data_IF_450939863871
#
_entry.id   IF_450939863871
#
_cell.length_a   1.000
_cell.length_b   1.000
_cell.length_c   1.000
_cell.angle_alpha   90.00
_cell.angle_beta   90.00
_cell.angle_gamma   90.00
#
_symmetry.space_group_name_H-M   'P 1'
#
loop_
_entity.id
_entity.type
_entity.pdbx_description
1 polymer ?
#
# COMPACT_ATOMS: atom_id res chain seq x y z
N UNK A 1 -4.75 1.79 21.34
CA UNK A 1 -4.14 2.46 20.59
C UNK A 1 -4.42 3.99 21.17
N UNK A 2 -3.19 4.29 21.29
CA UNK A 2 -2.57 5.97 22.07
C UNK A 2 -3.52 7.02 20.63
N UNK A 3 -3.67 7.98 21.15
CA UNK A 3 -4.03 9.14 20.60
C UNK A 3 -2.77 9.54 19.57
N UNK A 4 -1.77 9.78 19.61
CA UNK A 4 -0.81 9.58 18.93
C UNK A 4 -0.55 8.40 17.42
N UNK A 5 -0.93 7.56 17.67
CA UNK A 5 -0.99 6.08 17.04
C UNK A 5 -2.41 6.71 15.91
N UNK A 6 -3.38 6.52 16.61
CA UNK A 6 -5.12 6.90 15.98
C UNK A 6 -4.32 8.50 14.77
N UNK A 7 -3.56 9.40 15.42
CA UNK A 7 -3.30 10.54 14.53
C UNK A 7 -2.62 9.95 13.54
N UNK A 8 -1.50 9.65 13.77
CA UNK A 8 -0.89 8.97 12.85
C UNK A 8 -1.77 7.87 11.63
N UNK A 9 -2.83 7.25 12.00
CA UNK A 9 -3.17 6.09 11.08
C UNK A 9 -4.13 7.24 10.28
N UNK A 10 -5.09 7.72 11.22
CA UNK A 10 -6.25 8.72 10.30
C UNK A 10 -5.25 9.35 8.99
N UNK A 11 -3.65 10.31 9.08
CA UNK A 11 -3.00 10.63 8.37
C UNK A 11 -2.77 10.20 7.36
N UNK A 12 -2.79 8.67 7.40
CA UNK A 12 -2.17 7.74 6.69
C UNK A 12 -3.22 7.51 5.98
N UNK A 13 -4.60 7.20 6.12
CA UNK A 13 -5.64 7.27 5.61
C UNK A 13 -5.96 8.20 4.41
N UNK A 14 -5.91 9.37 5.13
CA UNK A 14 -5.75 10.52 4.22
C UNK A 14 -4.85 10.67 2.99
N UNK A 15 -3.73 10.34 3.23
CA UNK A 15 -2.36 10.30 1.99
C UNK A 15 -2.72 9.27 1.48
N UNK A 16 -3.37 8.18 1.87
CA UNK A 16 -3.36 7.19 0.42
C UNK A 16 -4.25 7.57 -0.77
N UNK A 17 -5.55 8.08 -0.24
CA UNK A 17 -6.85 8.79 -1.01
C UNK A 17 -5.91 9.99 -2.35
N UNK A 18 -5.44 10.58 -2.14
CA UNK A 18 -4.72 11.42 -2.15
C UNK A 18 -3.31 10.62 -3.23
N UNK A 19 -3.00 9.46 -3.08
CA UNK A 19 -1.92 8.86 -4.10
C UNK A 19 -3.60 7.73 -4.88
N UNK A 20 -4.21 7.73 -4.37
CA UNK A 20 -4.99 6.57 -5.32
C UNK A 20 -5.56 7.39 -6.51
N UNK A 21 -5.88 8.68 -6.57
CA UNK A 21 -6.10 10.00 -7.37
C UNK A 21 -5.44 10.02 -8.52
N UNK A 22 -4.01 9.58 -8.24
CA UNK A 22 -2.84 10.03 -9.41
C UNK A 22 -2.89 8.33 -10.13
N UNK A 23 -3.09 7.59 -9.41
CA UNK A 23 -2.79 6.46 -10.14
C UNK A 23 -3.32 5.65 -11.21
N UNK A 24 -4.56 6.65 -12.10
CA UNK A 24 -5.26 6.79 -13.23
C UNK A 24 -6.38 5.89 -13.14
N UNK A 25 -6.65 5.23 -11.47
CA UNK A 25 -7.79 3.91 -11.68
C UNK A 25 -9.42 4.87 -12.04
N UNK A 26 -9.76 4.27 -13.03
CA UNK A 26 -10.77 4.45 -13.54
C UNK A 26 -12.02 3.71 -12.64
N UNK A 27 -11.61 2.88 -12.05
CA UNK A 27 -12.66 2.33 -10.82
C UNK A 27 -13.09 3.41 -9.78
N UNK A 28 -13.85 2.23 -9.26
CA UNK A 28 -14.50 3.20 -7.59
C UNK A 28 -13.85 2.48 -6.87
N UNK A 29 -12.48 1.94 -7.19
CA UNK A 29 -11.38 1.68 -5.64
C UNK A 29 -10.23 2.23 -5.73
N UNK A 30 -10.16 3.55 -5.33
CA UNK A 30 -8.38 4.20 -4.94
C UNK A 30 -7.83 3.28 -4.14
N UNK A 31 -6.37 3.94 -3.94
CA UNK A 31 -5.64 3.37 -3.32
C UNK A 31 -6.16 3.12 -1.36
N UNK A 32 -6.01 1.87 -1.36
CA UNK A 32 -6.53 1.77 0.19
C UNK A 32 -5.05 1.28 1.34
N UNK A 33 -5.76 1.69 2.19
CA UNK A 33 -4.92 1.59 3.32
C UNK A 33 -5.99 0.38 4.21
N UNK A 34 -5.17 -0.21 4.97
CA UNK A 34 -5.69 -1.98 5.92
C UNK A 34 -5.20 -2.32 6.34
N UNK A 35 -5.33 -1.80 7.98
CA UNK A 35 -4.96 -2.16 9.17
C UNK A 35 -5.63 -3.90 9.32
N UNK A 36 -4.86 -4.73 9.64
CA UNK A 36 -4.39 -6.16 9.54
C UNK A 36 -3.14 -6.86 10.68
N UNK A 37 -3.95 -8.11 10.45
CA UNK A 37 -3.28 -9.21 11.82
C UNK A 37 -2.11 -9.76 10.60
N UNK A 38 -2.24 -9.59 9.57
CA UNK A 38 -1.19 -10.35 8.74
C UNK A 38 0.19 -10.50 9.29
N UNK A 39 1.03 -11.11 9.13
CA UNK A 39 2.22 -10.43 9.73
C UNK A 39 3.58 -10.43 8.46
N UNK A 40 3.02 -10.81 7.34
CA UNK A 40 3.96 -10.41 5.86
C UNK A 40 3.03 -9.90 4.74
N UNK A 41 3.75 -9.23 3.92
CA UNK A 41 3.02 -8.97 2.53
C UNK A 41 2.51 -10.40 2.00
N UNK A 42 3.06 -11.50 2.14
CA UNK A 42 2.95 -12.79 1.45
C UNK A 42 1.62 -13.06 2.42
N UNK A 43 1.33 -12.88 3.61
CA UNK A 43 0.11 -13.39 4.33
C UNK A 43 -0.55 -13.15 3.91
N UNK A 44 -0.42 -11.96 3.28
CA UNK A 44 -2.09 -10.40 2.61
C UNK A 44 -2.62 -11.01 1.26
N UNK A 45 -2.25 -12.34 0.52
CA UNK A 45 -2.60 -12.96 -0.52
C UNK A 45 -4.14 -13.19 -0.36
N UNK A 46 -4.84 -13.21 0.46
CA UNK A 46 -5.98 -13.57 0.89
C UNK A 46 -7.25 -12.29 1.11
N UNK A 47 -6.20 -11.44 1.03
CA UNK A 47 -7.04 -9.96 0.69
C UNK A 47 -7.10 -9.74 -0.51
N UNK A 48 -6.37 -10.77 -1.63
CA UNK A 48 -6.68 -10.05 -2.66
C UNK A 48 -7.93 -11.50 -3.55
N UNK A 49 -8.15 -11.03 -4.94
CA UNK A 49 -8.50 -12.10 -5.73
C UNK A 49 -7.72 -13.40 -6.06
N UNK A 50 -8.63 -14.23 -6.23
CA UNK A 50 -7.44 -15.99 -6.14
C UNK A 50 -6.37 -16.37 -6.90
N UNK A 51 -6.86 -15.39 -8.42
CA UNK A 51 -6.10 -15.49 -9.53
C UNK A 51 -5.02 -14.48 -9.38
N UNK A 52 -4.87 -13.46 -8.80
CA UNK A 52 -3.65 -13.12 -8.28
C UNK A 52 -2.73 -13.63 -7.61
N UNK A 53 -0.93 -13.39 -7.93
CA UNK A 53 0.47 -14.01 -7.73
C UNK A 53 1.26 -12.93 -7.10
N UNK A 54 1.59 -13.01 -5.56
CA UNK A 54 2.69 -11.98 -5.47
C UNK A 54 4.04 -12.07 -6.35
N UNK A 55 4.39 -11.03 -6.80
CA UNK A 55 5.41 -10.56 -7.45
C UNK A 55 6.82 -9.97 -6.57
N UNK A 56 8.03 -10.08 -6.60
CA UNK A 56 8.82 -9.42 -6.32
C UNK A 56 8.74 -8.09 -6.84
N UNK A 57 8.87 -6.88 -6.23
CA UNK A 57 8.74 -5.16 -6.83
C UNK A 57 10.54 -4.74 -6.44
N UNK A 58 10.98 -4.49 -7.36
CA UNK A 58 12.21 -3.75 -7.04
C UNK A 58 11.71 -2.11 -7.03
N UNK A 59 13.01 -1.79 -6.66
CA UNK A 59 13.00 -0.03 -6.57
C UNK A 59 12.55 0.49 -7.56
N UNK A 60 13.36 0.11 -8.97
CA UNK A 60 12.97 1.17 -10.23
C UNK A 60 11.58 1.32 -10.21
N UNK A 61 11.08 -0.25 -10.36
CA UNK A 61 9.51 -0.19 -10.99
C UNK A 61 8.45 0.36 -9.55
N UNK A 62 8.73 -0.13 -8.27
CA UNK A 62 8.33 0.65 -7.38
C UNK A 62 8.47 2.41 -7.38
N UNK A 63 9.47 3.41 -7.49
CA UNK A 63 9.56 4.22 -7.90
C UNK A 63 9.00 4.82 -9.19
N UNK A 64 8.84 3.57 -10.22
CA UNK A 64 8.06 3.92 -11.67
C UNK A 64 6.51 4.34 -11.04
N UNK A 65 5.62 3.28 -10.53
CA UNK A 65 4.23 2.88 -10.16
C UNK A 65 3.63 4.27 -9.41
N UNK A 66 5.17 4.71 -8.74
CA UNK A 66 4.39 5.84 -7.76
C UNK A 66 4.77 7.35 -8.14
N UNK A 67 5.54 7.39 -8.97
CA UNK A 67 6.42 9.14 -9.33
C UNK A 67 5.75 9.99 -9.37
N UNK A 68 4.62 9.97 -9.77
CA UNK A 68 3.02 10.93 -9.73
C UNK A 68 2.96 11.55 -8.55
N UNK A 69 2.93 10.86 -7.15
CA UNK A 69 1.86 10.17 -6.28
C UNK A 69 2.88 11.24 -5.45
N UNK A 70 2.84 12.78 -4.80
CA UNK A 70 3.77 13.48 -4.01
C UNK A 70 3.52 12.62 -2.58
N UNK A 71 2.39 12.36 -2.52
CA UNK A 71 1.63 12.27 -0.86
C UNK A 71 1.95 10.84 -0.84
N UNK A 72 2.73 9.98 -1.49
CA UNK A 72 3.60 8.96 -0.98
C UNK A 72 4.87 9.18 -0.30
N UNK A 73 5.40 10.27 -0.35
CA UNK A 73 6.62 10.48 -0.07
C UNK A 73 6.39 10.75 1.40
N UNK A 74 5.31 11.75 1.64
CA UNK A 74 3.98 11.74 2.85
C UNK A 74 4.58 10.83 4.03
N UNK A 75 3.37 9.66 3.04
CA UNK A 75 3.06 8.72 3.78
C UNK A 75 4.37 7.81 4.12
N UNK A 76 5.42 7.77 3.32
CA UNK A 76 6.56 7.47 3.64
C UNK A 76 7.44 7.68 4.71
N UNK A 77 7.49 9.09 5.01
CA UNK A 77 7.82 9.91 6.15
C UNK A 77 6.87 9.55 7.32
N UNK A 78 5.86 9.37 7.57
CA UNK A 78 4.85 8.89 8.75
C UNK A 78 5.36 7.43 8.82
N UNK A 79 6.04 6.91 8.19
CA UNK A 79 6.00 5.70 8.90
C UNK A 79 7.76 4.94 8.71
N UNK A 80 8.52 6.57 8.68
CA UNK A 80 9.61 6.07 9.07
C UNK A 80 10.08 5.71 10.26
N UNK A 81 11.17 4.83 9.92
CA UNK A 81 11.40 3.51 10.99
C UNK A 81 10.66 2.44 11.05
N UNK A 82 9.39 2.42 10.16
CA UNK A 82 8.87 0.88 9.92
C UNK A 82 9.43 -0.09 8.80
N UNK A 83 10.07 -1.17 9.48
CA UNK A 83 10.07 -1.90 8.39
C UNK A 83 9.38 -2.18 7.27
N UNK A 84 9.45 -2.04 6.44
CA UNK A 84 8.45 -2.14 4.48
C UNK A 84 9.06 -3.43 3.78
N UNK A 85 7.85 -4.10 3.16
CA UNK A 85 8.12 -5.43 2.43
C UNK A 85 7.03 -4.58 1.49
N UNK A 86 7.76 -4.43 -0.38
CA UNK A 86 7.00 -4.21 -1.09
C UNK A 86 6.35 -5.31 -2.42
N UNK A 87 5.59 -5.14 -3.38
CA UNK A 87 5.28 -6.03 -4.09
C UNK A 87 4.66 -5.72 -4.62
N UNK A 88 4.05 -7.04 -6.06
CA UNK A 88 3.02 -6.64 -7.26
C UNK A 88 1.96 -7.82 -6.91
N UNK A 89 0.66 -7.61 -6.40
CA UNK A 89 -0.27 -8.49 -6.79
C UNK A 89 -0.26 -8.69 -7.94
N UNK A 90 -0.26 -9.81 -9.00
CA UNK A 90 -0.64 -9.36 -10.53
C UNK A 90 -1.81 -10.53 -10.95
N UNK A 91 -2.47 -10.29 -11.49
CA UNK A 91 -3.50 -11.48 -12.27
C UNK A 91 -2.74 -11.66 -14.09
N UNK A 92 -2.61 -10.21 -14.55
CA UNK A 92 -2.03 -9.92 -15.98
C UNK A 92 -1.42 -9.48 -16.10
N UNK A 93 -0.88 -9.13 -17.82
CA UNK A 93 -0.50 -7.60 -17.69
C UNK A 93 -1.08 -6.40 -18.05
N UNK A 94 -2.81 -6.39 -17.78
CA UNK A 94 -3.34 -5.39 -17.37
C UNK A 94 -3.94 -5.11 -16.56
N UNK A 95 -4.00 -6.03 -15.17
CA UNK A 95 -4.68 -5.57 -14.11
C UNK A 95 -3.32 -6.17 -12.87
N UNK A 96 -3.00 -5.66 -11.70
CA UNK A 96 -2.06 -5.57 -10.98
C UNK A 96 -2.25 -4.45 -9.51
N UNK A 97 -1.98 -5.25 -8.38
CA UNK A 97 -2.20 -4.42 -7.06
C UNK A 97 -0.69 -3.93 -6.84
N UNK A 98 -0.17 -2.44 -6.71
CA UNK A 98 1.24 -1.82 -6.17
C UNK A 98 1.07 -2.13 -4.81
N UNK A 99 2.00 -2.82 -3.96
CA UNK A 99 1.24 -3.14 -2.53
C UNK A 99 2.74 -2.54 -1.35
N UNK A 100 2.25 -1.89 -0.73
CA UNK A 100 3.55 -1.75 0.77
C UNK A 100 2.78 -2.54 1.73
N UNK A 101 3.37 -3.03 2.72
CA UNK A 101 2.97 -3.41 3.96
C UNK A 101 4.53 -3.24 4.94
N UNK A 102 4.09 -2.75 6.20
CA UNK A 102 4.76 -2.31 7.13
C UNK A 102 4.23 -3.03 8.58
N UNK A 103 5.18 -3.93 8.76
CA UNK A 103 5.18 -4.54 10.01
C UNK A 103 4.72 -3.92 11.70
N UNK A 104 3.76 -4.19 12.20
CA UNK A 104 3.31 -3.84 13.71
C UNK A 104 5.08 -3.42 14.44
N UNK A 105 5.03 -1.68 14.52
CA UNK A 105 5.68 -0.77 15.26
C UNK A 105 4.94 -0.62 16.48
N UNK A 106 5.93 0.05 17.35
CA UNK A 106 5.00 0.78 18.84
C UNK A 106 4.59 1.87 18.80
N UNK A 107 5.04 2.42 16.71
CA UNK A 107 4.73 3.78 16.71
C UNK A 107 2.65 3.62 15.87
N UNK A 108 2.76 2.20 15.18
CA UNK A 108 1.50 2.34 14.89
C UNK A 108 0.56 1.09 15.28
N UNK A 109 0.85 0.38 16.40
CA UNK A 109 0.28 -0.79 17.43
C UNK A 109 -0.50 -1.79 16.30
N UNK A 110 -0.73 -1.31 14.88
CA UNK A 110 -0.66 -2.79 13.71
C UNK A 110 0.05 -2.54 12.96
N UNK A 111 0.11 -4.18 12.39
CA UNK A 111 0.40 -4.02 11.11
C UNK A 111 -0.48 -2.92 9.56
N UNK A 112 0.11 -2.47 8.70
CA UNK A 112 -0.58 -1.71 7.60
C UNK A 112 0.06 -2.29 6.41
N UNK A 113 -0.81 -2.18 5.63
CA UNK A 113 -1.15 -2.49 4.09
C UNK A 113 -1.80 -1.69 3.50
N UNK A 114 -0.46 -1.06 2.42
CA UNK A 114 -1.10 -0.12 1.76
C UNK A 114 -1.15 -0.85 0.25
N UNK A 115 -2.43 -0.73 -0.55
CA UNK A 115 -2.50 -1.55 -1.74
C UNK A 115 -3.05 -0.30 -3.04
N UNK A 116 -2.58 -0.46 -4.26
CA UNK A 116 -3.36 0.12 -5.39
C UNK A 116 -3.60 -0.21 -6.51
N UNK A 117 -4.59 -0.28 -7.10
CA UNK A 117 -4.96 -1.17 -8.51
C UNK A 117 -4.37 -0.03 -9.06
N UNK A 118 -3.79 -1.09 -10.06
CA UNK A 118 -3.34 -0.02 -11.35
C UNK A 118 -3.83 -1.05 -12.57
N UNK A 119 -4.35 -0.20 -13.51
CA UNK A 119 -5.24 -0.99 -14.79
C UNK A 119 -4.63 -0.44 -16.37
N UNK A 120 -3.87 -1.21 -16.85
CA UNK A 120 -3.13 -0.35 -18.50
C UNK A 120 -4.69 -0.44 -19.38
N UNK A 121 -4.17 0.58 -19.92
CA UNK A 121 -5.78 0.85 -20.92
C UNK A 121 -4.95 0.68 -22.33
#
# INVERSE_FOLDING_TARGET
MTQDQFDAINRLFQLTFLVGDRLGAESSDPAQILLTERVSLNDCQALFPADYTLEALDDERWAECLSDAPALADMLRELDGCAMTRGIYRQDEVSWWVCAFWGASERLGANVLFRAHCVQT
#
